data_IF_690091708011
#
_entry.id   IF_690091708011
#
_cell.length_a   1.000
_cell.length_b   1.000
_cell.length_c   1.000
_cell.angle_alpha   90.00
_cell.angle_beta   90.00
_cell.angle_gamma   90.00
#
_symmetry.space_group_name_H-M   'P 1'
#
loop_
_entity.id
_entity.type
_entity.pdbx_description
1 polymer ?
#
# COMPACT_ATOMS: atom_id res chain seq x y z
N UNK A 1 8.53 4.99 -1.85
CA UNK A 1 8.23 4.63 -3.22
C UNK A 1 8.41 5.00 -4.62
N UNK A 2 8.62 6.52 -4.94
CA UNK A 2 9.07 7.63 -6.09
C UNK A 2 10.34 6.80 -6.34
N UNK A 3 11.78 6.63 -5.51
CA UNK A 3 12.92 6.04 -6.33
C UNK A 3 12.96 4.89 -6.76
N UNK A 4 11.94 4.16 -6.10
CA UNK A 4 12.32 2.68 -6.95
C UNK A 4 11.60 2.35 -7.97
N UNK A 5 10.43 3.21 -7.96
CA UNK A 5 9.56 3.26 -9.06
C UNK A 5 10.20 3.95 -10.48
N UNK A 6 10.89 4.74 -10.18
CA UNK A 6 12.00 5.71 -11.17
C UNK A 6 13.02 4.10 -11.54
N UNK A 7 13.27 3.27 -11.02
CA UNK A 7 13.95 1.70 -11.37
C UNK A 7 12.72 0.45 -11.83
N UNK A 8 11.91 0.54 -11.39
CA UNK A 8 11.47 -0.25 -11.52
C UNK A 8 9.96 -0.13 -11.05
N UNK A 9 9.48 0.69 -12.94
CA UNK A 9 7.81 1.44 -12.86
C UNK A 9 7.11 0.14 -12.71
N UNK A 10 7.12 -1.08 -12.96
CA UNK A 10 5.99 -1.59 -12.30
C UNK A 10 5.73 -2.92 -10.64
N UNK A 11 6.73 -1.88 -10.46
CA UNK A 11 6.67 -2.38 -8.89
C UNK A 11 5.59 -2.34 -7.94
N UNK A 12 4.93 -2.93 -7.74
CA UNK A 12 4.18 -2.73 -6.32
C UNK A 12 4.04 -2.39 -5.16
N UNK A 13 3.50 -1.33 -4.73
CA UNK A 13 3.92 -1.08 -3.41
C UNK A 13 2.42 -1.22 -2.03
N UNK A 14 2.85 -1.66 -1.01
CA UNK A 14 1.96 -1.96 0.08
C UNK A 14 2.30 -0.82 1.13
N UNK A 15 2.00 0.08 1.47
CA UNK A 15 1.79 1.00 2.44
C UNK A 15 1.34 0.76 3.78
N UNK A 16 1.85 0.78 5.11
CA UNK A 16 1.39 0.51 6.50
C UNK A 16 1.42 1.40 7.42
N UNK A 17 0.36 1.87 7.86
CA UNK A 17 0.32 3.08 8.88
C UNK A 17 -1.19 2.90 10.30
N UNK A 18 -0.39 3.62 11.25
CA UNK A 18 -1.15 3.04 12.55
C UNK A 18 -2.05 4.18 12.81
N UNK A 19 -2.06 5.03 11.81
CA UNK A 19 -3.35 6.38 11.46
C UNK A 19 -4.62 5.94 10.77
N UNK A 20 -6.15 6.41 10.94
CA UNK A 20 -7.01 5.40 9.99
C UNK A 20 -6.41 6.28 8.54
N UNK A 21 -7.33 5.26 7.70
CA UNK A 21 -6.78 5.41 6.04
C UNK A 21 -7.22 7.25 5.74
N UNK A 22 -8.63 7.94 6.70
CA UNK A 22 -8.75 8.88 6.39
C UNK A 22 -7.40 10.11 6.51
N UNK A 23 -6.96 10.06 7.33
CA UNK A 23 -5.72 11.12 7.77
C UNK A 23 -4.64 10.71 6.76
N UNK A 24 -4.00 9.72 5.93
CA UNK A 24 -3.49 9.58 5.03
C UNK A 24 -3.72 10.60 3.53
N UNK A 25 -4.78 9.50 3.00
CA UNK A 25 -5.46 10.31 2.13
C UNK A 25 -5.37 11.82 2.31
N UNK A 26 -5.32 12.76 3.07
CA UNK A 26 -5.07 14.39 2.81
C UNK A 26 -4.02 14.21 3.38
N UNK A 27 -2.99 13.71 3.05
CA UNK A 27 -1.33 13.52 3.06
C UNK A 27 -1.22 13.88 1.33
N UNK A 28 -2.08 13.45 0.65
CA UNK A 28 -1.64 13.54 -1.06
C UNK A 28 -0.62 11.97 -1.31
N UNK A 29 -0.83 10.99 -0.31
CA UNK A 29 -0.11 9.87 -0.53
C UNK A 29 -0.90 8.98 -1.38
N UNK A 30 -2.21 9.26 -1.60
CA UNK A 30 -3.12 8.26 -2.40
C UNK A 30 -3.21 9.11 -3.83
N UNK A 31 -1.58 8.51 -4.11
CA UNK A 31 -1.59 8.34 -5.54
C UNK A 31 -2.37 7.14 -6.61
N UNK A 32 -3.48 7.15 -7.56
CA UNK A 32 -3.94 6.04 -8.27
C UNK A 32 -2.61 4.85 -8.08
N UNK A 33 -3.10 3.68 -7.23
CA UNK A 33 -2.57 2.22 -7.37
C UNK A 33 -1.61 2.45 -6.02
N UNK A 34 -1.98 3.01 -5.30
CA UNK A 34 -1.28 2.87 -3.71
C UNK A 34 -2.36 2.22 -3.05
N UNK A 35 -1.46 1.26 -2.40
CA UNK A 35 -2.31 -0.01 -1.43
C UNK A 35 -2.02 0.20 -0.12
N UNK A 36 -2.57 -0.24 0.73
CA UNK A 36 -2.45 0.32 2.29
C UNK A 36 -2.90 -0.61 2.93
N UNK A 37 -2.59 -0.84 4.04
CA UNK A 37 -2.84 -2.00 5.71
C UNK A 37 -3.21 -1.06 6.69
N UNK A 38 -4.44 -1.08 7.23
CA UNK A 38 -3.43 -0.11 8.59
C UNK A 38 -3.32 -1.04 9.85
N UNK A 39 -2.44 -0.62 10.83
CA UNK A 39 -1.79 -1.30 12.08
C UNK A 39 -2.26 -0.96 13.00
N UNK A 40 -3.27 -2.12 14.10
CA UNK A 40 -2.32 -3.69 14.25
C UNK A 40 -3.33 -4.35 13.59
N UNK A 41 -2.65 -5.45 12.54
CA UNK A 41 -2.63 -6.53 11.59
C UNK A 41 -2.76 -7.43 12.22
N UNK A 42 -3.02 -8.61 11.98
CA UNK A 42 -3.38 -9.91 12.17
C UNK A 42 -2.08 -10.40 10.76
N UNK A 43 -1.60 -11.46 10.59
CA UNK A 43 -0.57 -12.21 9.72
C UNK A 43 -1.64 -12.52 8.75
N UNK A 44 -2.92 -12.93 8.85
CA UNK A 44 -3.98 -13.49 7.53
C UNK A 44 -4.26 -12.17 7.20
N UNK A 45 -4.34 -10.86 7.46
CA UNK A 45 -5.01 -9.49 6.90
C UNK A 45 -3.80 -9.20 6.08
N UNK A 46 -2.32 -9.33 6.28
CA UNK A 46 -1.43 -9.25 5.61
C UNK A 46 -0.92 -9.83 4.62
N UNK A 47 -1.14 -11.00 4.46
CA UNK A 47 -1.31 -12.03 3.30
C UNK A 47 -2.44 -11.87 2.64
N UNK A 48 -3.45 -11.73 2.94
CA UNK A 48 -4.44 -11.17 2.33
C UNK A 48 -4.15 -9.86 1.35
N UNK A 49 -3.55 -8.95 2.20
CA UNK A 49 -3.38 -8.00 1.05
C UNK A 49 -2.59 -7.81 0.33
N UNK A 50 -1.27 -8.78 0.82
CA UNK A 50 -0.29 -8.67 -0.41
C UNK A 50 -0.88 -9.78 -1.53
N UNK A 51 -1.43 -10.63 -1.31
CA UNK A 51 -2.19 -11.03 -2.67
C UNK A 51 -2.62 -10.74 -3.44
N UNK A 52 -3.83 -10.06 -2.64
CA UNK A 52 -4.35 -8.72 -3.98
C UNK A 52 -3.57 -8.04 -4.38
N UNK A 53 -2.53 -7.38 -3.80
CA UNK A 53 -1.54 -6.18 -4.76
C UNK A 53 -1.35 -7.08 -5.79
N UNK A 54 -0.66 -8.33 -5.61
CA UNK A 54 0.33 -9.18 -6.54
C UNK A 54 -0.91 -9.48 -7.50
N UNK A 55 -2.17 -10.15 -7.40
CA UNK A 55 -3.32 -10.04 -8.35
C UNK A 55 -3.40 -8.94 -9.41
N UNK A 56 -3.20 -7.93 -8.88
CA UNK A 56 -4.31 -6.92 -9.82
C UNK A 56 -2.79 -6.81 -10.90
N UNK A 57 -3.56 -6.89 -12.19
CA UNK A 57 -3.16 -6.25 -13.34
C UNK A 57 -2.69 -5.08 -13.62
#
# INVERSE_FOLDING_TARGET
AKRFLSIYPDMKCLFMSGYTPNMIAHQGILDEGVYFIQKPFSRNNLTTRVREVLDQK
#
